data_IF_023605145311
#
_entry.id   IF_023605145311
#
_cell.length_a   1.000
_cell.length_b   1.000
_cell.length_c   1.000
_cell.angle_alpha   90.00
_cell.angle_beta   90.00
_cell.angle_gamma   90.00
#
_symmetry.space_group_name_H-M   'P 1'
#
loop_
_entity.id
_entity.type
_entity.pdbx_description
1 polymer ?
#
# COMPACT_ATOMS: atom_id res chain seq x y z
N UNK A 1 16.73 -20.91 -9.69
CA UNK A 1 16.01 -19.99 -10.63
C UNK A 1 17.00 -19.17 -11.63
N UNK A 2 17.21 -19.52 -12.63
CA UNK A 2 18.35 -19.17 -13.39
C UNK A 2 18.08 -17.16 -14.18
N UNK A 3 19.10 -16.90 -13.84
CA UNK A 3 18.91 -15.33 -14.67
C UNK A 3 17.67 -15.26 -16.06
N UNK A 4 18.42 -16.23 -16.60
CA UNK A 4 17.76 -16.27 -18.48
C UNK A 4 15.94 -17.17 -18.05
N UNK A 5 15.82 -17.20 -17.10
CA UNK A 5 14.28 -17.74 -17.67
C UNK A 5 13.24 -16.54 -16.64
N UNK A 6 14.00 -15.87 -15.98
CA UNK A 6 13.21 -14.43 -15.23
C UNK A 6 13.45 -13.67 -16.60
N UNK A 7 14.38 -13.10 -17.03
CA UNK A 7 14.77 -12.59 -18.64
C UNK A 7 13.56 -12.79 -19.43
N UNK A 8 13.61 -13.89 -19.66
CA UNK A 8 12.75 -14.27 -20.90
C UNK A 8 10.94 -14.20 -20.01
N UNK A 9 10.38 -14.25 -19.03
CA UNK A 9 9.85 -13.80 -18.33
C UNK A 9 8.71 -12.39 -18.03
N UNK A 10 10.01 -11.80 -18.01
CA UNK A 10 10.02 -10.21 -17.96
C UNK A 10 9.88 -9.89 -19.53
N UNK A 11 10.81 -10.00 -20.54
CA UNK A 11 10.22 -9.83 -21.89
C UNK A 11 9.23 -10.25 -22.39
N UNK A 12 8.49 -11.46 -22.62
CA UNK A 12 7.33 -12.15 -22.95
C UNK A 12 6.22 -11.29 -22.21
N UNK A 13 6.05 -11.56 -21.41
CA UNK A 13 4.70 -11.30 -20.24
C UNK A 13 4.58 -9.99 -19.28
N UNK A 14 5.68 -9.29 -19.01
CA UNK A 14 5.63 -8.07 -18.12
C UNK A 14 5.60 -6.74 -18.98
N UNK A 15 6.64 -6.69 -20.10
CA UNK A 15 6.84 -6.19 -21.27
C UNK A 15 5.56 -5.68 -21.28
N UNK A 16 4.99 -6.57 -22.55
CA UNK A 16 3.37 -5.91 -22.96
C UNK A 16 2.87 -5.60 -22.05
N UNK A 17 2.45 -6.21 -20.69
CA UNK A 17 1.82 -5.71 -20.21
C UNK A 17 1.90 -4.31 -19.08
N UNK A 18 3.89 -3.85 -18.78
CA UNK A 18 3.47 -2.74 -18.59
C UNK A 18 3.26 -1.75 -19.74
N UNK A 19 3.61 -1.93 -21.03
CA UNK A 19 3.03 -0.99 -22.33
C UNK A 19 1.71 -0.39 -22.39
N UNK A 20 0.52 -1.60 -21.95
CA UNK A 20 -0.88 -1.16 -21.77
C UNK A 20 -0.99 -0.47 -20.54
N UNK A 21 -0.79 -0.67 -19.08
CA UNK A 21 -0.48 0.06 -17.90
C UNK A 21 -0.05 1.32 -18.11
N UNK A 22 0.97 1.97 -18.38
CA UNK A 22 1.69 2.76 -19.22
C UNK A 22 1.15 3.87 -19.68
N UNK A 23 -0.04 3.39 -20.84
CA UNK A 23 -0.76 4.11 -21.76
C UNK A 23 -2.48 4.54 -20.61
N UNK A 24 -2.54 3.71 -19.72
CA UNK A 24 -3.22 4.22 -18.51
C UNK A 24 -3.27 5.06 -17.63
N UNK A 25 -1.60 5.01 -17.00
CA UNK A 25 -1.09 6.14 -16.43
C UNK A 25 -1.03 7.38 -17.06
N UNK A 26 -0.60 7.19 -17.96
CA UNK A 26 -0.70 8.65 -19.45
C UNK A 26 -2.13 9.20 -19.49
N UNK A 27 -3.12 8.74 -19.62
CA UNK A 27 -4.87 8.71 -19.79
C UNK A 27 -4.93 9.97 -18.45
N UNK A 28 -4.11 9.17 -16.98
CA UNK A 28 -5.09 9.76 -15.73
C UNK A 28 -3.94 10.99 -15.82
N UNK A 29 -2.57 11.61 -16.02
CA UNK A 29 -1.88 12.39 -15.99
C UNK A 29 -1.99 13.56 -17.14
N UNK A 30 -3.01 12.98 -17.85
CA UNK A 30 -3.48 14.01 -19.16
C UNK A 30 -4.93 14.89 -17.95
N UNK A 31 -5.53 14.24 -16.71
CA UNK A 31 -6.46 14.90 -16.18
C UNK A 31 -5.84 15.88 -15.06
N UNK A 32 -4.60 15.24 -14.82
CA UNK A 32 -3.88 16.36 -13.77
C UNK A 32 -3.24 17.52 -14.01
N UNK A 33 -2.72 17.43 -15.62
CA UNK A 33 -2.04 18.49 -16.36
C UNK A 33 -3.66 19.49 -16.99
N UNK A 34 -4.41 19.11 -17.09
CA UNK A 34 -5.68 19.24 -17.39
C UNK A 34 -6.50 20.33 -16.28
N UNK A 35 -6.22 19.91 -15.11
CA UNK A 35 -6.65 20.30 -14.01
C UNK A 35 -5.89 21.51 -13.45
N UNK A 36 -4.58 21.31 -13.72
CA UNK A 36 -3.45 22.63 -13.17
C UNK A 36 -3.63 23.57 -14.34
N UNK A 37 -3.51 23.52 -15.89
CA UNK A 37 -4.53 24.53 -16.69
C UNK A 37 -5.50 25.38 -16.41
N UNK A 38 -6.57 24.68 -15.87
CA UNK A 38 -7.97 25.34 -15.63
C UNK A 38 -7.56 25.96 -14.02
N UNK A 39 -7.19 25.72 -13.29
CA UNK A 39 -6.68 26.56 -12.00
C UNK A 39 -6.46 27.74 -12.66
N UNK A 40 -4.64 27.61 -13.18
CA UNK A 40 -4.13 29.05 -13.82
C UNK A 40 -5.07 29.86 -14.55
N UNK A 41 -6.17 29.26 -15.42
CA UNK A 41 -6.89 30.06 -16.02
C UNK A 41 -8.30 30.58 -15.62
N UNK A 42 -8.26 29.89 -14.03
CA UNK A 42 -9.40 30.28 -13.14
C UNK A 42 -8.96 31.79 -12.77
N UNK A 43 -7.36 31.48 -11.64
CA UNK A 43 -6.85 32.22 -11.23
C UNK A 43 -6.53 33.98 -12.59
N UNK A 44 -6.94 33.90 -13.64
CA UNK A 44 -6.24 34.81 -14.38
C UNK A 44 -7.86 35.08 -14.59
N UNK A 45 -9.04 34.96 -14.60
CA UNK A 45 -10.08 35.14 -14.66
C UNK A 45 -10.43 36.03 -13.55
N UNK A 46 -10.27 36.09 -12.29
CA UNK A 46 -10.28 36.19 -10.91
C UNK A 46 -9.48 37.98 -11.50
N UNK A 47 -8.36 37.76 -11.94
CA UNK A 47 -7.42 38.82 -12.24
C UNK A 47 -7.96 39.89 -12.98
N UNK A 48 -8.71 39.50 -14.10
CA UNK A 48 -9.64 40.19 -15.01
C UNK A 48 -11.10 40.64 -14.67
N UNK A 49 -11.10 40.68 -12.93
CA UNK A 49 -12.69 40.48 -12.74
C UNK A 49 -14.32 39.23 -13.73
N UNK A 50 -13.09 38.37 -14.40
CA UNK A 50 -14.36 37.75 -15.12
C UNK A 50 -15.05 36.50 -13.99
N UNK A 51 -15.53 37.35 -12.84
CA UNK A 51 -15.97 36.56 -11.86
C UNK A 51 -16.81 34.76 -12.35
N UNK A 52 -17.79 34.96 -13.43
CA UNK A 52 -18.80 34.08 -13.58
C UNK A 52 -17.71 32.99 -14.48
N UNK A 53 -16.55 33.30 -15.44
CA UNK A 53 -15.64 32.80 -16.17
C UNK A 53 -14.94 31.53 -15.04
N UNK A 54 -14.46 32.90 -14.49
CA UNK A 54 -13.65 32.09 -13.03
C UNK A 54 -14.38 30.65 -12.11
N UNK A 55 -15.68 30.67 -11.56
CA UNK A 55 -16.46 29.92 -11.41
C UNK A 55 -16.90 28.76 -12.14
N UNK A 56 -16.52 28.77 -13.63
CA UNK A 56 -16.62 28.01 -14.59
C UNK A 56 -15.83 27.33 -14.99
N UNK A 57 -14.50 27.88 -14.43
CA UNK A 57 -13.03 26.74 -14.03
C UNK A 57 -12.91 26.08 -13.42
N UNK A 58 -13.65 26.51 -12.17
CA UNK A 58 -13.33 25.29 -10.82
C UNK A 58 -14.56 24.41 -10.90
N UNK A 59 -15.10 24.67 -11.51
CA UNK A 59 -16.00 23.41 -11.84
C UNK A 59 -15.43 22.19 -12.65
N UNK A 60 -14.68 22.84 -13.79
CA UNK A 60 -14.17 22.13 -14.76
C UNK A 60 -12.97 21.41 -13.66
N UNK A 61 -12.15 22.24 -12.80
CA UNK A 61 -11.24 21.22 -11.98
C UNK A 61 -11.44 20.32 -10.73
N UNK A 62 -12.57 20.66 -10.93
CA UNK A 62 -13.38 19.38 -9.70
C UNK A 62 -13.90 18.36 -10.59
N UNK A 63 -14.17 18.14 -12.00
CA UNK A 63 -14.38 17.54 -12.72
C UNK A 63 -13.20 16.15 -13.14
N UNK A 64 -12.08 17.28 -13.54
CA UNK A 64 -10.86 16.96 -14.15
C UNK A 64 -10.18 16.10 -12.37
N UNK A 65 -10.28 16.25 -11.15
CA UNK A 65 -9.83 16.24 -10.17
C UNK A 65 -10.28 14.34 -9.95
N UNK A 66 -11.38 14.60 -10.09
CA UNK A 66 -12.87 12.90 -9.85
C UNK A 66 -12.06 11.98 -10.71
N UNK A 67 -11.53 12.63 -12.90
CA UNK A 67 -11.45 11.90 -13.47
C UNK A 67 -9.95 11.02 -13.30
N UNK A 68 -9.54 11.99 -12.78
CA UNK A 68 -7.58 11.54 -12.32
C UNK A 68 -8.10 10.84 -11.12
N UNK A 69 -8.32 10.73 -10.02
CA UNK A 69 -8.55 10.12 -8.96
C UNK A 69 -9.12 8.49 -9.42
N UNK A 70 -10.14 8.32 -10.15
CA UNK A 70 -10.74 7.50 -10.96
C UNK A 70 -10.39 6.45 -11.85
N UNK A 71 -9.57 7.21 -12.29
CA UNK A 71 -7.90 6.56 -13.54
C UNK A 71 -6.89 6.30 -12.96
N UNK A 72 -6.53 6.51 -11.56
CA UNK A 72 -5.56 6.19 -11.18
C UNK A 72 -5.78 4.61 -10.61
N UNK A 73 -6.88 5.11 -9.65
CA UNK A 73 -7.43 4.03 -8.64
C UNK A 73 -7.38 2.54 -9.83
N UNK A 74 -8.04 2.43 -11.06
CA UNK A 74 -7.81 1.71 -11.96
C UNK A 74 -6.56 1.02 -12.62
N UNK A 75 -6.02 2.21 -12.77
CA UNK A 75 -4.60 1.97 -13.13
C UNK A 75 -3.91 1.22 -12.00
N UNK A 76 -4.02 1.18 -10.64
CA UNK A 76 -3.36 0.83 -9.33
C UNK A 76 -3.79 -0.68 -9.49
N UNK A 77 -5.26 -0.81 -9.56
CA UNK A 77 -5.80 -2.00 -9.55
C UNK A 77 -5.61 -2.97 -10.72
N UNK A 78 -5.33 -2.63 -11.78
CA UNK A 78 -5.12 -3.58 -12.92
C UNK A 78 -3.59 -3.57 -13.05
N UNK A 79 -2.48 -2.89 -12.37
CA UNK A 79 -1.30 -2.99 -12.16
C UNK A 79 -1.32 -4.35 -10.83
N UNK A 80 -1.57 -4.33 -9.94
CA UNK A 80 -2.07 -5.23 -9.19
C UNK A 80 -2.29 -6.67 -9.58
N UNK A 81 -3.20 -6.78 -10.56
CA UNK A 81 -3.40 -7.69 -11.07
C UNK A 81 -3.37 -8.34 -11.82
N UNK A 82 -2.64 -7.66 -12.79
CA UNK A 82 -1.63 -8.04 -13.86
C UNK A 82 0.03 -8.16 -14.21
N UNK A 83 0.70 -7.38 -12.99
CA UNK A 83 1.85 -7.50 -12.98
C UNK A 83 2.55 -8.04 -11.42
N UNK A 84 1.24 -7.71 -10.52
CA UNK A 84 1.97 -8.50 -9.38
C UNK A 84 1.83 -9.87 -9.12
N UNK A 85 0.68 -10.19 -9.70
CA UNK A 85 -0.55 -11.76 -9.91
C UNK A 85 1.13 -12.36 -10.77
N UNK A 86 1.44 -12.12 -11.78
CA UNK A 86 2.36 -12.34 -12.73
C UNK A 86 3.47 -12.92 -12.25
N UNK A 87 4.01 -12.24 -11.40
CA UNK A 87 5.32 -12.00 -10.66
C UNK A 87 5.23 -13.19 -9.36
N UNK A 88 4.19 -13.32 -8.53
CA UNK A 88 3.72 -14.06 -7.79
C UNK A 88 3.96 -15.54 -8.33
N UNK A 89 2.60 -15.47 -9.63
CA UNK A 89 2.84 -17.28 -9.82
C UNK A 89 3.95 -17.83 -10.51
N UNK A 90 5.02 -16.38 -10.90
CA UNK A 90 6.33 -16.74 -11.36
C UNK A 90 7.35 -17.76 -10.73
N UNK A 91 7.12 -16.89 -9.37
CA UNK A 91 7.98 -17.03 -8.00
C UNK A 91 7.34 -18.56 -7.86
N UNK A 92 6.50 -18.80 -7.41
CA UNK A 92 5.45 -20.17 -7.27
C UNK A 92 4.26 -20.56 -7.57
N UNK A 93 4.08 -21.30 -8.30
CA UNK A 93 2.81 -21.41 -8.82
C UNK A 93 1.87 -21.90 -7.77
N UNK A 94 0.85 -21.45 -7.39
CA UNK A 94 -0.58 -22.16 -6.43
C UNK A 94 -0.42 -21.44 -5.27
N UNK A 95 0.35 -20.28 -5.29
CA UNK A 95 0.16 -18.91 -4.00
C UNK A 95 -0.80 -18.14 -4.69
N UNK A 96 -1.94 -17.62 -3.68
CA UNK A 96 -3.13 -17.36 -3.54
C UNK A 96 -2.53 -15.20 -3.75
N UNK A 97 -2.85 -14.82 -4.57
CA UNK A 97 -2.77 -13.30 -4.21
C UNK A 97 -4.26 -12.87 -4.22
N UNK A 98 -4.19 -11.68 -2.81
CA UNK A 98 -5.17 -11.19 -2.71
C UNK A 98 -5.17 -9.48 -2.19
N UNK A 99 -5.17 -8.73 -3.63
CA UNK A 99 -4.46 -6.99 -3.74
C UNK A 99 -4.68 -6.01 -2.59
N UNK A 100 -6.03 -6.47 -2.08
CA UNK A 100 -6.75 -5.78 -1.02
C UNK A 100 -6.99 -5.98 0.18
N UNK A 101 -6.62 -7.31 0.44
CA UNK A 101 -6.55 -8.03 2.20
C UNK A 101 -5.21 -7.42 2.49
N UNK A 102 -5.06 -7.77 3.74
CA UNK A 102 -3.90 -8.45 4.59
C UNK A 102 -3.87 -8.53 5.61
N UNK A 103 -2.92 -9.19 6.37
CA UNK A 103 -3.32 -9.94 7.95
C UNK A 103 -3.87 -9.30 8.65
N UNK A 104 -4.33 -9.85 9.68
CA UNK A 104 -5.26 -9.72 10.71
C UNK A 104 -4.54 -8.68 11.57
N UNK A 105 -4.99 -7.94 12.25
CA UNK A 105 -4.44 -7.29 13.48
C UNK A 105 -4.02 -8.35 14.87
N UNK A 106 -5.06 -8.97 14.53
CA UNK A 106 -5.22 -10.27 15.91
C UNK A 106 -3.18 -10.74 16.09
N UNK A 107 -3.48 -10.94 14.68
CA UNK A 107 -2.29 -12.31 14.03
C UNK A 107 -1.44 -11.13 13.91
N UNK A 108 -0.90 -10.31 13.42
CA UNK A 108 0.34 -8.98 14.18
C UNK A 108 0.51 -8.65 15.54
N UNK A 109 -0.42 -9.25 16.24
CA UNK A 109 -0.60 -8.55 18.15
C UNK A 109 0.04 -9.94 18.15
N UNK A 110 -0.35 -11.26 17.91
CA UNK A 110 0.19 -12.65 18.16
C UNK A 110 1.77 -12.56 18.12
N UNK A 111 2.33 -11.75 17.18
CA UNK A 111 3.84 -12.10 17.06
C UNK A 111 4.94 -11.39 17.83
N UNK A 112 3.96 -10.27 18.57
CA UNK A 112 4.87 -9.57 19.55
C UNK A 112 5.67 -8.78 18.74
N UNK A 113 5.37 -8.26 17.88
CA UNK A 113 6.21 -7.51 16.90
C UNK A 113 6.01 -6.07 16.71
N UNK A 114 5.18 -5.38 18.15
CA UNK A 114 4.62 -4.29 18.17
C UNK A 114 5.43 -3.64 19.22
N UNK A 115 6.04 -2.36 19.41
CA UNK A 115 6.95 -1.66 21.20
C UNK A 115 6.08 -0.81 21.94
N UNK A 116 4.70 -0.55 21.25
CA UNK A 116 3.74 0.36 21.97
C UNK A 116 2.11 -0.17 21.33
N UNK A 117 1.44 0.31 22.11
CA UNK A 117 0.19 0.32 21.50
C UNK A 117 0.02 0.79 20.49
N UNK A 118 -0.53 0.69 19.15
CA UNK A 118 -0.83 1.01 17.61
C UNK A 118 -2.32 0.69 17.72
N UNK A 119 -3.13 2.24 17.43
CA UNK A 119 -4.08 2.26 17.02
C UNK A 119 -4.36 2.57 15.46
N UNK A 120 -3.63 2.67 15.07
CA UNK A 120 -3.49 2.75 13.24
C UNK A 120 -2.80 1.30 13.07
N UNK A 121 -4.07 0.70 12.18
CA UNK A 121 -3.31 -0.72 11.19
C UNK A 121 -3.62 -0.89 9.59
N UNK A 122 -2.73 -0.56 9.09
CA UNK A 122 -3.56 -1.00 7.62
C UNK A 122 -2.59 -2.01 6.86
N UNK A 123 -2.37 -2.23 5.95
CA UNK A 123 -1.78 -3.15 4.66
C UNK A 123 -2.82 -3.47 3.52
N UNK A 124 -1.83 -4.20 3.11
CA UNK A 124 -2.36 -4.46 1.36
C UNK A 124 -1.51 -5.68 1.12
N UNK A 125 -1.71 -5.98 -0.32
CA UNK A 125 -1.19 -7.04 -1.27
C UNK A 125 -0.78 -8.67 -0.26
N UNK A 126 -1.77 -9.07 0.29
CA UNK A 126 -1.98 -10.54 0.81
C UNK A 126 -1.70 -11.68 0.15
N UNK A 127 -0.51 -12.52 0.49
CA UNK A 127 -0.19 -13.63 0.08
C UNK A 127 -0.16 -14.82 0.82
N UNK A 128 -0.75 -15.91 0.23
CA UNK A 128 -0.73 -17.26 1.18
C UNK A 128 -0.18 -18.52 0.06
N UNK A 129 -0.21 -19.13 0.78
CA UNK A 129 0.29 -20.86 -0.02
C UNK A 129 1.28 -21.84 0.93
N UNK A 130 1.62 -22.57 0.22
CA UNK A 130 2.48 -23.67 0.48
C UNK A 130 3.78 -23.74 0.00
N UNK A 131 4.90 -23.48 0.66
CA UNK A 131 6.55 -24.48 0.34
C UNK A 131 7.20 -25.38 1.16
N UNK A 132 7.29 -26.44 0.09
CA UNK A 132 7.88 -27.58 0.92
C UNK A 132 6.95 -28.19 2.49
N UNK A 133 6.00 -28.58 2.16
CA UNK A 133 5.10 -28.72 3.67
C UNK A 133 5.04 -27.51 4.75
N UNK A 134 5.53 -26.35 4.11
CA UNK A 134 5.33 -25.08 5.45
C UNK A 134 3.97 -24.39 4.66
N UNK A 135 3.27 -24.21 5.74
CA UNK A 135 2.25 -23.05 5.16
C UNK A 135 2.16 -21.64 5.49
N UNK A 136 2.63 -20.95 5.07
CA UNK A 136 2.63 -19.27 5.20
C UNK A 136 1.63 -18.23 4.32
N UNK A 137 1.68 -17.51 5.02
CA UNK A 137 1.13 -16.08 4.58
C UNK A 137 1.70 -14.91 4.72
N UNK A 138 1.77 -13.54 3.94
CA UNK A 138 1.93 -12.50 4.17
C UNK A 138 1.26 -11.34 3.73
N UNK A 139 1.69 -10.27 3.92
CA UNK A 139 1.27 -8.26 3.27
C UNK A 139 1.94 -7.84 4.20
N UNK A 140 1.69 -6.70 3.10
CA UNK A 140 2.50 -5.26 3.75
C UNK A 140 1.56 -4.84 4.66
N UNK A 141 2.01 -4.72 5.69
CA UNK A 141 1.46 -3.69 6.96
C UNK A 141 2.11 -2.45 7.13
N UNK A 142 1.09 -1.19 7.33
CA UNK A 142 1.50 -0.32 8.30
C UNK A 142 1.24 0.32 8.99
N UNK A 143 1.73 -0.14 10.39
CA UNK A 143 1.11 0.39 12.11
C UNK A 143 1.93 1.59 12.58
N UNK A 144 0.96 2.63 13.29
CA UNK A 144 1.09 3.97 13.89
C UNK A 144 0.83 4.12 14.75
N UNK A 145 1.08 5.06 15.84
CA UNK A 145 0.73 5.26 16.91
C UNK A 145 -0.25 7.13 16.19
N UNK A 146 -1.46 7.26 16.38
CA UNK A 146 -2.34 8.11 15.95
C UNK A 146 -2.44 9.19 17.50
N UNK A 147 -1.91 10.24 17.23
CA UNK A 147 -2.00 11.50 17.73
C UNK A 147 -3.76 12.55 17.21
N UNK A 148 -3.94 12.53 18.65
CA UNK A 148 -5.05 13.60 19.02
C UNK A 148 -4.41 14.41 18.94
N UNK A 149 -5.33 15.26 17.83
CA UNK A 149 -5.38 16.66 18.43
C UNK A 149 -6.22 17.38 18.79
N UNK A 150 -6.82 17.65 19.92
CA UNK A 150 -7.92 18.71 20.50
C UNK A 150 -7.99 20.24 20.01
N UNK A 151 -8.34 20.43 18.78
CA UNK A 151 -8.87 21.87 18.46
C UNK A 151 -9.94 21.96 18.69
N UNK A 152 -10.22 23.63 19.13
CA UNK A 152 -11.76 24.14 19.83
C UNK A 152 -12.96 23.68 19.28
N UNK A 153 -12.87 22.97 18.26
CA UNK A 153 -14.18 22.47 17.19
C UNK A 153 -14.19 21.11 16.59
N UNK A 154 -12.67 20.25 16.68
CA UNK A 154 -12.38 19.28 15.74
C UNK A 154 -11.71 18.25 16.25
N UNK A 155 -11.89 17.28 16.48
CA UNK A 155 -10.90 16.03 16.86
C UNK A 155 -10.46 15.36 15.67
N UNK A 156 -9.20 15.68 15.21
CA UNK A 156 -8.56 15.37 14.05
C UNK A 156 -7.58 14.30 14.88
N UNK A 157 -7.66 12.90 13.83
CA UNK A 157 -6.59 12.29 14.38
C UNK A 157 -5.04 12.90 13.05
N UNK A 158 -4.01 12.29 13.37
CA UNK A 158 -3.24 12.52 12.80
C UNK A 158 -2.14 11.35 12.93
N UNK A 159 -1.28 10.85 11.81
CA UNK A 159 -0.58 10.03 11.88
C UNK A 159 0.30 10.43 12.67
N UNK A 160 1.16 9.62 13.84
CA UNK A 160 1.88 9.97 14.38
C UNK A 160 3.07 8.78 13.52
N UNK A 161 4.19 8.96 15.18
CA UNK A 161 5.34 7.61 14.27
C UNK A 161 4.89 6.03 13.88
N UNK A 162 5.38 6.01 12.69
CA UNK A 162 5.44 4.60 12.05
C UNK A 162 6.18 3.58 13.16
N UNK A 163 5.44 2.38 13.95
CA UNK A 163 6.03 1.34 14.30
C UNK A 163 6.66 0.61 13.37
N UNK A 164 5.44 -0.18 12.73
CA UNK A 164 6.03 -1.22 11.53
C UNK A 164 5.56 -0.28 10.15
N UNK A 165 6.25 -0.78 9.26
CA UNK A 165 6.04 -0.90 7.46
C UNK A 165 6.76 -1.81 7.07
N UNK A 166 6.18 -2.83 6.03
CA UNK A 166 6.57 -3.83 4.83
C UNK A 166 6.08 -5.11 4.97
N UNK A 167 7.09 -6.24 4.56
CA UNK A 167 6.09 -7.25 4.38
C UNK A 167 6.36 -7.88 5.67
N UNK A 168 5.10 -8.52 6.55
CA UNK A 168 5.28 -8.87 7.54
C UNK A 168 4.91 -10.52 6.54
N UNK A 169 5.72 -11.38 7.44
CA UNK A 169 5.17 -12.99 7.09
C UNK A 169 5.60 -13.19 8.40
N UNK A 170 4.42 -15.09 7.84
CA UNK A 170 3.72 -15.74 8.98
C UNK A 170 4.26 -17.05 8.43
N UNK A 171 5.21 -18.06 8.98
CA UNK A 171 5.11 -19.09 8.92
C UNK A 171 4.92 -19.89 10.04
N UNK A 172 3.93 -21.29 9.76
CA UNK A 172 3.85 -22.53 10.60
C UNK A 172 5.31 -23.38 10.88
N UNK A 173 6.15 -23.21 11.46
CA UNK A 173 6.76 -24.60 11.41
C UNK A 173 6.70 -25.15 12.79
N UNK A 174 7.02 -26.34 12.92
CA UNK A 174 6.22 -27.04 13.92
C UNK A 174 7.37 -27.02 15.52
N UNK A 175 6.20 -27.21 16.19
CA UNK A 175 6.52 -26.65 17.75
C UNK A 175 8.13 -26.39 18.32
N UNK A 176 8.34 -25.35 18.46
CA UNK A 176 9.38 -24.73 18.97
C UNK A 176 9.07 -24.45 20.24
N UNK A 177 9.63 -24.38 21.26
CA UNK A 177 9.08 -23.88 22.71
C UNK A 177 10.25 -22.48 22.99
N UNK A 178 9.80 -21.93 22.70
CA UNK A 178 10.73 -20.19 22.92
C UNK A 178 10.21 -19.32 21.86
N UNK A 179 11.21 -17.46 22.05
CA UNK A 179 10.69 -16.87 20.74
C UNK A 179 11.79 -16.84 20.83
N UNK A 180 12.51 -16.67 19.55
CA UNK A 180 14.14 -15.86 19.12
C UNK A 180 13.49 -14.64 18.24
N UNK A 181 14.18 -13.97 18.67
CA UNK A 181 14.29 -12.39 18.03
C UNK A 181 15.51 -11.79 17.71
N UNK A 182 15.71 -11.50 16.39
CA UNK A 182 17.09 -10.80 16.20
C UNK A 182 16.77 -9.52 15.71
N UNK A 183 17.53 -9.00 16.09
CA UNK A 183 17.44 -7.65 15.69
C UNK A 183 18.88 -6.93 14.88
N UNK A 184 18.71 -6.13 13.77
CA UNK A 184 20.18 -5.34 13.49
C UNK A 184 20.96 -4.94 14.59
N UNK A 185 22.20 -4.90 14.65
CA UNK A 185 23.14 -4.17 15.29
C UNK A 185 22.36 -3.04 15.46
N UNK A 186 22.46 -2.24 16.45
CA UNK A 186 21.86 -1.09 16.95
C UNK A 186 20.84 -0.84 17.19
N UNK A 187 19.58 -1.82 16.43
CA UNK A 187 18.15 -1.55 16.81
C UNK A 187 17.46 -2.52 17.63
N UNK A 188 17.99 -2.94 18.77
CA UNK A 188 18.00 -3.96 19.59
C UNK A 188 16.46 -3.25 20.47
N UNK A 189 15.52 -4.20 20.72
CA UNK A 189 14.76 -4.04 21.27
C UNK A 189 14.02 -4.96 22.49
N UNK A 190 13.47 -4.49 23.58
CA UNK A 190 13.24 -5.52 24.57
C UNK A 190 11.87 -5.80 24.25
N UNK A 191 11.58 -7.44 24.26
CA UNK A 191 10.06 -7.81 23.86
C UNK A 191 9.05 -6.67 25.75
N UNK A 192 8.09 -6.86 25.26
CA UNK A 192 6.99 -6.85 26.62
C UNK A 192 7.22 -8.12 27.35
N UNK A 193 7.07 -8.03 28.55
CA UNK A 193 7.32 -9.17 29.23
C UNK A 193 6.93 -10.60 28.76
N UNK A 194 7.19 -11.54 28.73
CA UNK A 194 6.80 -13.58 27.90
C UNK A 194 5.72 -13.60 29.18
N UNK A 195 5.67 -12.84 30.17
CA UNK A 195 4.33 -13.76 31.24
C UNK A 195 3.14 -12.96 30.19
N UNK A 196 3.03 -12.18 29.25
CA UNK A 196 1.77 -11.43 28.70
C UNK A 196 1.42 -12.10 27.92
N UNK A 197 1.83 -12.95 27.04
CA UNK A 197 2.08 -14.02 25.66
C UNK A 197 1.73 -14.95 26.09
N UNK A 198 0.93 -15.26 27.20
CA UNK A 198 0.08 -16.52 28.10
C UNK A 198 -1.15 -16.01 28.33
N UNK A 199 -1.87 -14.81 28.17
CA UNK A 199 -2.89 -13.87 28.18
C UNK A 199 -4.02 -14.53 27.11
#
# INVERSE_FOLDING_TARGET
MEAKDFETFYQTRLQPSLGGLKLQNDEAAKWSIGGIAFLLLSICAFVLDQTLVGILFIIMIIVSIYKYTKKKDVFIESYKERIINEIINFIHPGLIYKPNNYISSKEYKSSSHYRFIYDYYDGDDYIEGTYKNVRFHCSELETSVQRRRNYASTSQYLKGPIIFQGLFFVAVINKFKGGTYIWSQGDEQLPTSIMDEHS
#
